data_IF_845987912615
#
_entry.id   IF_845987912615
#
_cell.length_a   1.000
_cell.length_b   1.000
_cell.length_c   1.000
_cell.angle_alpha   90.00
_cell.angle_beta   90.00
_cell.angle_gamma   90.00
#
_symmetry.space_group_name_H-M   'P 1'
#
loop_
_entity.id
_entity.type
_entity.pdbx_description
1 polymer ?
#
# COMPACT_ATOMS: atom_id res chain seq x y z
N UNK A 1 29.12 -23.09 -31.77
CA UNK A 1 29.11 -23.04 -30.57
C UNK A 1 29.34 -21.42 -30.20
N UNK A 2 28.20 -20.71 -29.52
CA UNK A 2 28.65 -19.89 -28.94
C UNK A 2 28.78 -18.32 -29.53
N UNK A 3 28.04 -16.80 -29.12
CA UNK A 3 27.21 -17.09 -27.97
C UNK A 3 26.23 -15.87 -28.77
N UNK A 4 25.32 -15.51 -28.49
CA UNK A 4 24.35 -14.52 -28.78
C UNK A 4 24.52 -13.28 -27.91
N UNK A 5 25.36 -12.28 -28.09
CA UNK A 5 24.88 -10.95 -26.94
C UNK A 5 23.38 -10.35 -27.37
N UNK A 6 22.57 -10.54 -26.13
CA UNK A 6 21.55 -9.98 -25.76
C UNK A 6 21.48 -8.52 -25.26
N UNK A 7 21.69 -7.61 -25.85
CA UNK A 7 21.70 -5.89 -25.35
C UNK A 7 20.61 -5.82 -24.49
N UNK A 8 20.76 -5.49 -23.68
CA UNK A 8 19.45 -4.86 -22.30
C UNK A 8 18.67 -3.41 -23.19
N UNK A 9 17.58 -3.59 -23.32
CA UNK A 9 16.64 -2.46 -23.17
C UNK A 9 16.29 -1.72 -22.54
N UNK A 10 15.70 -0.52 -22.44
CA UNK A 10 15.80 0.58 -21.18
C UNK A 10 14.38 0.18 -20.31
N UNK A 11 13.89 0.67 -19.11
CA UNK A 11 13.87 1.00 -18.39
C UNK A 11 12.10 2.19 -19.14
N UNK A 12 11.22 1.57 -18.77
CA UNK A 12 9.71 1.97 -19.20
C UNK A 12 9.20 2.78 -17.72
N UNK A 13 9.82 3.82 -17.92
CA UNK A 13 8.90 5.17 -16.96
C UNK A 13 7.84 4.64 -16.58
N UNK A 14 7.13 4.61 -14.75
CA UNK A 14 6.25 5.69 -15.00
C UNK A 14 6.91 6.53 -13.63
N UNK A 15 7.30 7.57 -13.44
CA UNK A 15 7.53 8.46 -13.22
C UNK A 15 6.12 9.06 -12.60
N UNK A 16 5.00 8.82 -12.95
CA UNK A 16 3.86 9.45 -13.15
C UNK A 16 3.20 9.78 -11.18
N UNK A 17 3.93 8.39 -10.90
CA UNK A 17 3.65 8.31 -9.37
C UNK A 17 4.00 9.31 -8.73
N UNK A 18 4.79 10.30 -8.76
CA UNK A 18 5.02 11.66 -7.66
C UNK A 18 3.71 13.10 -7.32
N UNK A 19 3.56 12.62 -8.29
CA UNK A 19 2.55 14.14 -8.18
C UNK A 19 1.22 14.31 -7.54
N UNK A 20 0.12 12.53 -7.70
CA UNK A 20 -0.76 12.77 -7.15
C UNK A 20 -0.90 12.55 -5.53
N UNK A 21 -0.30 11.77 -4.87
CA UNK A 21 0.20 10.73 -3.94
C UNK A 21 -0.19 11.98 -2.62
N UNK A 22 0.22 13.62 -3.06
CA UNK A 22 0.11 14.58 -1.61
C UNK A 22 -0.82 14.93 -1.83
N UNK A 23 -2.16 15.05 -2.89
CA UNK A 23 -2.95 15.59 -3.25
C UNK A 23 -3.97 15.00 -2.19
N UNK A 24 -4.37 13.35 -2.54
CA UNK A 24 -5.11 12.38 -2.31
C UNK A 24 -5.48 12.24 -0.73
N UNK A 25 -4.21 12.70 -0.17
CA UNK A 25 -4.14 13.08 1.21
C UNK A 25 -5.03 14.01 1.97
N UNK A 26 -5.42 15.14 1.34
CA UNK A 26 -5.89 15.97 2.15
C UNK A 26 -7.64 15.33 1.81
N UNK A 27 -8.04 15.19 1.01
CA UNK A 27 -9.86 14.69 1.01
C UNK A 27 -9.83 13.36 0.62
N UNK A 28 -9.39 12.26 1.55
CA UNK A 28 -9.32 11.08 0.77
C UNK A 28 -10.34 10.09 1.99
N UNK A 29 -11.64 9.39 1.02
CA UNK A 29 -12.35 8.64 1.84
C UNK A 29 -11.21 7.57 1.86
N UNK A 30 -12.01 6.98 3.52
CA UNK A 30 -11.18 5.73 4.22
C UNK A 30 -12.36 4.85 4.01
N UNK A 31 -12.19 3.46 3.56
CA UNK A 31 -13.04 2.51 3.82
C UNK A 31 -12.39 1.31 5.09
N UNK A 32 -13.16 0.50 5.80
CA UNK A 32 -13.09 0.12 6.65
C UNK A 32 -12.72 -1.23 5.56
N UNK A 33 -11.60 -1.93 6.49
CA UNK A 33 -10.81 -3.36 6.20
C UNK A 33 -10.55 -4.53 6.83
N UNK A 34 -11.20 -5.64 6.86
CA UNK A 34 -10.86 -6.90 7.84
C UNK A 34 -9.39 -7.09 7.26
N UNK A 35 -8.16 -6.98 8.57
CA UNK A 35 -7.24 -7.57 8.49
C UNK A 35 -7.25 -9.08 8.93
N UNK A 36 -6.75 -10.23 7.81
CA UNK A 36 -7.05 -11.20 8.32
C UNK A 36 -5.49 -12.15 8.46
N UNK A 37 -4.96 -11.23 7.83
CA UNK A 37 -3.46 -11.96 8.11
C UNK A 37 -2.37 -10.93 8.36
N UNK A 38 -1.40 -11.50 9.26
CA UNK A 38 -0.25 -10.12 9.40
C UNK A 38 1.34 -11.27 9.40
N UNK A 39 1.95 -10.66 8.10
CA UNK A 39 3.48 -11.14 8.84
C UNK A 39 4.32 -10.73 9.89
N UNK A 40 5.48 -11.22 10.21
CA UNK A 40 6.45 -11.05 10.86
C UNK A 40 6.43 -9.31 11.04
N UNK A 41 6.61 -8.45 11.65
CA UNK A 41 6.75 -7.10 12.00
C UNK A 41 5.30 -6.67 11.69
N UNK A 42 3.94 -7.10 12.07
CA UNK A 42 2.68 -6.28 11.47
C UNK A 42 2.49 -5.80 10.24
N UNK A 43 3.18 -6.69 9.40
CA UNK A 43 3.17 -6.52 7.83
C UNK A 43 1.91 -6.88 7.23
N UNK A 44 0.98 -6.20 6.44
CA UNK A 44 -0.27 -6.80 6.26
C UNK A 44 0.26 -8.13 5.24
N UNK A 45 -0.52 -9.06 5.19
CA UNK A 45 -0.49 -10.51 4.30
C UNK A 45 -1.73 -10.08 3.55
N UNK A 46 -2.79 -10.20 4.46
CA UNK A 46 -4.37 -10.58 3.93
C UNK A 46 -4.89 -9.94 3.96
N UNK A 47 -5.96 -9.11 3.47
CA UNK A 47 -7.06 -8.23 3.79
C UNK A 47 -8.38 -8.85 3.07
N UNK A 48 -10.11 -8.62 3.92
CA UNK A 48 -10.67 -7.98 2.98
C UNK A 48 -11.54 -7.18 3.13
N UNK A 49 -11.41 -6.64 1.83
CA UNK A 49 -12.43 -5.76 1.84
C UNK A 49 -13.63 -5.74 0.62
N UNK A 50 -15.15 -5.59 1.20
CA UNK A 50 -16.03 -5.61 0.31
C UNK A 50 -16.05 -7.05 0.16
N UNK A 51 -16.22 -7.93 1.23
CA UNK A 51 -15.77 -9.50 0.77
C UNK A 51 -14.78 -9.99 -0.21
N UNK A 52 -14.44 -9.04 -0.48
CA UNK A 52 -13.63 -9.63 -1.62
C UNK A 52 -12.13 -9.96 -1.06
N UNK A 53 -11.48 -11.23 -0.62
CA UNK A 53 -10.23 -11.63 0.10
C UNK A 53 -8.87 -10.87 -0.92
N UNK A 54 -8.32 -10.33 -0.58
CA UNK A 54 -7.14 -9.91 -1.20
C UNK A 54 -5.49 -10.43 -0.54
N UNK A 55 -4.51 -10.84 -1.16
CA UNK A 55 -3.23 -10.90 -0.53
C UNK A 55 -2.50 -9.92 -0.88
N UNK A 56 -1.72 -9.91 0.11
CA UNK A 56 -0.87 -8.71 -0.45
C UNK A 56 0.52 -9.22 -0.87
N UNK A 57 0.96 -8.82 -2.26
CA UNK A 57 1.96 -9.65 -2.39
C UNK A 57 3.67 -8.90 -2.29
N UNK A 58 3.19 -7.77 -1.97
CA UNK A 58 4.40 -6.96 -1.49
C UNK A 58 4.28 -5.70 -0.92
N UNK A 59 4.85 -5.30 -0.03
CA UNK A 59 4.94 -3.71 0.75
C UNK A 59 5.69 -2.88 0.00
N UNK A 60 5.65 -2.23 -0.67
CA UNK A 60 6.25 -1.28 -1.27
C UNK A 60 6.86 -0.31 -0.95
N UNK A 61 6.08 0.10 0.48
CA UNK A 61 6.31 1.48 1.21
C UNK A 61 5.54 1.28 2.77
N UNK A 62 6.53 1.95 3.57
CA UNK A 62 5.69 1.86 5.12
C UNK A 62 6.08 3.29 5.08
N UNK A 63 5.13 3.97 5.64
CA UNK A 63 5.35 5.54 6.61
C UNK A 63 4.39 5.86 7.54
N UNK A 64 4.82 6.63 8.23
CA UNK A 64 3.59 6.83 10.02
C UNK A 64 3.49 8.13 9.62
N UNK A 65 1.81 8.80 9.69
CA UNK A 65 1.85 9.90 10.47
C UNK A 65 0.89 10.03 11.80
N UNK A 66 2.12 10.73 12.38
CA UNK A 66 2.33 11.36 13.99
C UNK A 66 1.04 11.42 14.26
N UNK A 67 0.32 11.69 15.40
CA UNK A 67 -0.98 12.68 15.85
C UNK A 67 -0.54 13.99 15.88
N UNK A 68 -1.50 14.90 15.49
CA UNK A 68 -1.60 16.26 15.50
C UNK A 68 -2.25 17.25 16.46
N UNK A 69 -3.02 16.21 17.49
CA UNK A 69 -4.33 16.87 18.44
C UNK A 69 -5.33 16.11 17.29
N UNK A 70 -5.62 16.90 15.87
CA UNK A 70 -7.00 16.93 15.21
C UNK A 70 -7.08 15.32 14.52
N UNK A 71 -6.10 14.92 14.24
CA UNK A 71 -5.83 13.39 13.87
C UNK A 71 -5.49 12.30 14.34
N UNK A 72 -5.99 10.49 14.30
CA UNK A 72 -4.96 10.26 15.17
C UNK A 72 -3.70 9.58 14.58
N UNK A 73 -2.87 9.21 15.38
CA UNK A 73 -1.65 8.48 14.81
C UNK A 73 -1.94 7.33 14.05
N UNK A 74 -1.48 7.39 12.95
CA UNK A 74 -1.49 6.35 11.73
C UNK A 74 -0.55 5.70 10.88
N UNK A 75 -0.36 4.10 10.64
CA UNK A 75 0.77 3.28 9.99
C UNK A 75 0.36 3.56 8.74
N UNK A 76 0.48 3.62 7.88
CA UNK A 76 0.63 3.49 6.16
C UNK A 76 0.97 2.54 5.84
N UNK A 77 0.27 1.91 4.46
CA UNK A 77 1.53 0.91 3.94
C UNK A 77 1.16 0.52 2.62
N UNK A 78 1.80 1.11 1.45
CA UNK A 78 1.55 0.78 0.12
C UNK A 78 1.65 -0.81 0.28
N UNK A 79 0.68 -1.26 -0.88
CA UNK A 79 0.83 -2.69 -1.21
C UNK A 79 0.70 -3.00 -2.32
N UNK A 80 1.18 -4.33 -3.30
CA UNK A 80 0.98 -4.38 -4.31
C UNK A 80 -0.12 -6.19 -3.90
N UNK A 81 -1.04 -6.04 -4.65
CA UNK A 81 -1.79 -7.07 -4.55
C UNK A 81 -1.90 -8.09 -5.74
N UNK A 82 -2.14 -7.37 -6.78
CA UNK A 82 -1.67 -8.00 -8.39
C UNK A 82 -0.72 -7.28 -9.53
N UNK A 83 -0.85 -7.87 -10.10
CA UNK A 83 0.39 -7.11 -11.65
C UNK A 83 0.13 -5.68 -11.15
N UNK A 84 -0.94 -5.08 -11.35
CA UNK A 84 -1.34 -3.75 -11.48
C UNK A 84 -2.39 -3.30 -10.54
N UNK A 85 -2.23 -3.89 -9.32
CA UNK A 85 -3.19 -3.82 -8.07
C UNK A 85 -2.37 -2.61 -6.66
N UNK A 86 -2.32 -2.03 -6.80
CA UNK A 86 -1.96 -1.10 -5.79
C UNK A 86 -2.81 -0.67 -4.69
N UNK A 87 -2.52 -0.51 -3.36
CA UNK A 87 -3.87 -0.12 -2.49
C UNK A 87 -2.61 0.56 -1.27
N UNK A 88 -2.96 1.99 -1.10
CA UNK A 88 -2.64 2.17 0.85
C UNK A 88 -3.63 1.78 1.56
N UNK A 89 -3.26 1.05 2.44
CA UNK A 89 -3.81 0.99 3.52
C UNK A 89 -3.04 1.50 4.72
N UNK A 90 -4.01 1.79 5.59
CA UNK A 90 -3.35 2.37 6.81
C UNK A 90 -4.19 1.66 8.59
N UNK A 91 -3.44 1.94 9.66
CA UNK A 91 -3.53 1.14 10.48
C UNK A 91 -4.02 2.32 11.32
N UNK A 92 -5.14 2.62 12.05
CA UNK A 92 -5.19 3.27 13.64
C UNK A 92 -4.34 2.85 13.96
N UNK A 93 -3.20 3.87 14.82
CA UNK A 93 -2.88 3.08 15.77
C UNK A 93 -3.11 2.91 17.32
N UNK A 94 -4.15 3.41 17.66
CA UNK A 94 -4.51 3.79 18.92
C UNK A 94 -5.92 2.85 19.27
N UNK A 95 -6.47 3.14 17.79
CA UNK A 95 -7.58 2.10 17.92
C UNK A 95 -7.46 0.34 17.42
N UNK A 96 -6.55 0.53 16.66
CA UNK A 96 -5.90 -1.16 15.82
C UNK A 96 -6.98 -0.81 14.34
N UNK A 97 -7.61 -0.12 14.07
CA UNK A 97 -8.72 -0.45 13.27
C UNK A 97 -7.70 0.05 12.14
N UNK A 98 -8.07 -0.89 10.53
CA UNK A 98 -7.98 -1.34 9.11
C UNK A 98 -8.91 -0.41 8.46
N UNK A 99 -8.07 0.22 7.61
CA UNK A 99 -8.47 1.18 6.52
C UNK A 99 -8.04 1.09 5.40
N UNK A 100 -8.83 1.29 4.09
CA UNK A 100 -8.16 1.59 2.61
C UNK A 100 -8.26 2.88 2.45
N UNK A 101 -7.33 3.58 1.83
CA UNK A 101 -7.37 4.54 1.21
C UNK A 101 -8.20 4.71 -0.33
N UNK A 102 -8.89 5.16 -0.41
CA UNK A 102 -10.03 5.59 -2.26
C UNK A 102 -9.13 6.55 -2.82
#
# INVERSE_FOLDING_TARGET
MIQHISAGSPTYASVFARGWAWLAAIWQQSEPIELVEQRFNFLPDRFRWRGDMRRVRAVTRVWERPSDGVRPARRYFEVRCGRDQSFVLFQDVHIGTWHMSV
#
